data_IF_637686200214
#
_entry.id   IF_637686200214
#
_cell.length_a   1.000
_cell.length_b   1.000
_cell.length_c   1.000
_cell.angle_alpha   90.00
_cell.angle_beta   90.00
_cell.angle_gamma   90.00
#
_symmetry.space_group_name_H-M   'P 1'
#
loop_
_entity.id
_entity.type
_entity.pdbx_description
1 polymer ?
#
# COMPACT_ATOMS: atom_id res chain seq x y z
N UNK A 1 -29.23 55.49 26.31
CA UNK A 1 -29.83 54.34 25.60
C UNK A 1 -28.31 53.08 25.03
N UNK A 2 -28.85 52.24 25.76
CA UNK A 2 -28.03 50.96 25.59
C UNK A 2 -26.86 50.82 25.07
N UNK A 3 -25.36 50.56 25.02
CA UNK A 3 -24.45 50.12 24.31
C UNK A 3 -24.28 48.40 24.83
N UNK A 4 -24.99 47.51 23.55
CA UNK A 4 -24.54 46.15 23.47
C UNK A 4 -23.84 45.84 23.23
N UNK A 5 -22.94 44.96 24.22
CA UNK A 5 -21.03 44.51 24.40
C UNK A 5 -21.37 43.57 23.47
N UNK A 6 -21.00 43.19 22.20
CA UNK A 6 -20.62 41.76 21.83
C UNK A 6 -19.94 41.22 22.62
N UNK A 7 -20.35 40.70 23.31
CA UNK A 7 -19.46 39.05 23.97
C UNK A 7 -18.70 38.12 23.26
N UNK A 8 -17.22 38.70 22.79
CA UNK A 8 -16.79 37.37 22.27
C UNK A 8 -16.40 36.18 23.29
N UNK A 9 -17.33 34.95 23.07
CA UNK A 9 -17.63 33.95 23.89
C UNK A 9 -16.31 32.87 23.44
N UNK A 10 -14.66 33.50 24.01
CA UNK A 10 -13.85 33.13 24.30
C UNK A 10 -14.15 31.82 24.56
N UNK A 11 -13.77 31.06 23.62
CA UNK A 11 -13.72 29.23 23.78
C UNK A 11 -13.04 28.65 24.74
N UNK A 12 -13.73 28.05 25.75
CA UNK A 12 -13.25 26.93 26.58
C UNK A 12 -11.60 26.70 26.25
N UNK A 13 -10.66 26.56 27.08
CA UNK A 13 -8.90 26.02 26.08
C UNK A 13 -9.38 24.30 25.73
N UNK A 14 -9.76 23.76 26.23
CA UNK A 14 -10.07 22.37 25.78
C UNK A 14 -11.09 22.14 24.63
N UNK A 15 -12.14 23.00 24.56
CA UNK A 15 -12.80 22.62 23.09
C UNK A 15 -11.86 23.42 21.57
N UNK A 16 -10.96 23.94 21.99
CA UNK A 16 -10.18 24.32 20.73
C UNK A 16 -9.42 23.29 20.37
N UNK A 17 -8.96 22.25 21.76
CA UNK A 17 -8.20 21.12 21.70
C UNK A 17 -8.54 19.90 21.02
N UNK A 18 -10.04 19.95 21.45
CA UNK A 18 -10.76 18.78 20.93
C UNK A 18 -11.19 19.06 19.70
N UNK A 19 -11.50 20.45 18.73
CA UNK A 19 -11.83 20.74 17.62
C UNK A 19 -10.60 20.04 16.75
N UNK A 20 -9.49 20.55 16.85
CA UNK A 20 -8.36 20.41 16.30
C UNK A 20 -8.13 18.87 16.20
N UNK A 21 -8.08 18.04 17.51
CA UNK A 21 -8.07 16.62 17.14
C UNK A 21 -9.06 15.64 16.10
N UNK A 22 -10.66 16.45 16.56
CA UNK A 22 -11.20 16.24 15.30
C UNK A 22 -11.28 16.27 14.04
N UNK A 23 -10.65 17.57 14.11
CA UNK A 23 -10.00 18.06 12.44
C UNK A 23 -9.02 17.01 12.02
N UNK A 24 -8.21 16.62 12.35
CA UNK A 24 -7.22 16.15 12.70
C UNK A 24 -7.45 14.26 11.92
N UNK A 25 -8.33 13.95 12.75
CA UNK A 25 -9.26 12.60 12.70
C UNK A 25 -10.47 12.80 11.41
N UNK A 26 -10.73 13.96 10.89
CA UNK A 26 -11.52 13.91 9.81
C UNK A 26 -10.68 13.31 8.54
N UNK A 27 -9.57 14.43 8.64
CA UNK A 27 -8.40 14.67 7.55
C UNK A 27 -8.10 13.42 7.32
N UNK A 28 -7.61 12.62 8.48
CA UNK A 28 -6.79 11.03 8.38
C UNK A 28 -8.28 10.26 7.62
N UNK A 29 -9.28 10.42 8.22
CA UNK A 29 -10.33 9.66 7.83
C UNK A 29 -10.54 9.51 6.07
N UNK A 30 -10.48 10.54 5.52
CA UNK A 30 -10.97 10.84 4.46
C UNK A 30 -9.96 11.02 3.54
N UNK A 31 -8.52 10.20 3.68
CA UNK A 31 -7.62 10.19 3.48
C UNK A 31 -6.34 11.37 2.80
N UNK A 32 -6.08 12.15 3.85
CA UNK A 32 -5.10 13.12 3.67
C UNK A 32 -4.23 12.70 5.40
N UNK A 33 -3.29 11.92 4.82
CA UNK A 33 -2.09 11.37 5.45
C UNK A 33 -0.85 12.82 5.52
N UNK A 34 -1.00 14.24 4.66
CA UNK A 34 -0.69 15.40 4.99
C UNK A 34 -0.65 15.92 6.36
N UNK A 35 -2.01 15.87 6.99
CA UNK A 35 -2.48 16.35 7.76
C UNK A 35 -1.54 16.12 9.60
N UNK A 36 -1.66 17.51 10.24
CA UNK A 36 -0.36 16.92 11.05
C UNK A 36 -1.41 17.72 12.79
N UNK A 37 -1.34 17.43 13.29
CA UNK A 37 -1.77 18.22 14.88
C UNK A 37 -0.53 18.83 15.35
N UNK A 38 -0.06 20.10 15.69
CA UNK A 38 0.43 21.19 16.35
C UNK A 38 1.37 20.57 17.69
N UNK A 39 2.45 20.87 17.54
CA UNK A 39 3.07 19.88 18.67
C UNK A 39 3.74 20.70 19.21
N UNK A 40 3.24 22.14 19.18
CA UNK A 40 3.26 23.00 20.35
C UNK A 40 2.33 22.72 21.44
N UNK A 41 1.31 21.76 21.54
CA UNK A 41 0.41 21.35 22.59
C UNK A 41 1.27 20.54 23.91
N UNK A 42 0.84 21.26 24.96
CA UNK A 42 1.46 20.59 26.20
C UNK A 42 0.37 19.78 27.03
N UNK A 43 1.18 18.69 28.16
CA UNK A 43 0.32 17.87 28.68
C UNK A 43 -0.44 16.66 27.52
N UNK A 44 -1.27 15.92 28.14
CA UNK A 44 -1.89 15.32 27.47
C UNK A 44 -2.19 15.15 25.80
N UNK A 45 -2.39 16.83 25.50
CA UNK A 45 -2.90 16.95 24.14
C UNK A 45 -1.66 16.74 23.52
N UNK A 46 -0.26 17.18 23.96
CA UNK A 46 1.04 16.77 23.15
C UNK A 46 1.58 15.33 23.12
N UNK A 47 0.77 14.86 23.92
CA UNK A 47 1.26 13.37 24.07
C UNK A 47 -0.02 12.80 22.88
N UNK A 48 -0.90 13.35 22.74
CA UNK A 48 -1.47 12.49 21.58
C UNK A 48 -1.73 13.34 20.24
N UNK A 49 -0.97 14.37 20.17
CA UNK A 49 -0.60 14.70 18.76
C UNK A 49 0.96 14.52 18.26
N UNK A 50 1.48 14.04 19.63
CA UNK A 50 2.85 12.78 18.96
C UNK A 50 2.24 11.73 18.59
N UNK A 51 1.24 10.79 19.23
CA UNK A 51 0.98 9.29 18.69
C UNK A 51 -0.01 10.01 17.31
N UNK A 52 -0.85 10.62 17.33
CA UNK A 52 -1.49 11.00 15.99
C UNK A 52 -0.72 11.03 15.18
N UNK A 53 0.21 11.72 14.93
CA UNK A 53 1.41 12.38 13.98
C UNK A 53 2.05 11.13 13.44
N UNK A 54 2.65 10.79 14.44
CA UNK A 54 3.03 8.94 14.70
C UNK A 54 2.44 8.34 13.71
N UNK A 55 1.47 7.97 13.32
CA UNK A 55 0.16 7.10 12.98
C UNK A 55 0.50 7.50 11.78
N UNK A 56 0.06 8.92 11.65
CA UNK A 56 -0.45 9.71 10.33
C UNK A 56 0.95 9.41 9.31
N UNK A 57 2.36 9.43 10.03
CA UNK A 57 3.23 8.79 9.39
C UNK A 57 3.60 7.90 8.55
N UNK A 58 3.26 7.08 9.95
CA UNK A 58 3.18 5.27 9.28
C UNK A 58 2.07 5.16 7.93
N UNK A 59 0.77 5.72 8.31
CA UNK A 59 0.13 5.53 6.90
C UNK A 59 0.23 6.29 5.78
N UNK A 60 1.28 7.71 5.49
CA UNK A 60 1.56 8.24 4.73
C UNK A 60 2.74 6.73 4.08
N UNK A 61 3.32 6.87 4.27
CA UNK A 61 4.87 5.36 4.26
C UNK A 61 4.00 4.39 3.78
N UNK A 62 2.97 3.66 4.14
CA UNK A 62 2.38 2.34 3.76
C UNK A 62 1.61 2.50 2.49
N UNK A 63 1.00 3.93 2.01
CA UNK A 63 -0.20 4.06 0.83
C UNK A 63 0.43 4.48 0.05
N UNK A 64 2.26 5.59 0.29
CA UNK A 64 2.88 5.83 -1.14
C UNK A 64 3.78 4.30 -1.35
N UNK A 65 3.93 3.56 -1.11
CA UNK A 65 4.75 2.09 -1.12
C UNK A 65 3.74 1.12 -1.76
N UNK A 66 2.77 1.17 -1.06
CA UNK A 66 1.57 0.16 -2.20
C UNK A 66 1.45 1.04 -3.25
N UNK A 67 1.00 2.02 -3.20
CA UNK A 67 0.99 2.65 -4.87
C UNK A 67 2.14 2.32 -5.73
N UNK A 68 3.20 2.42 -4.81
CA UNK A 68 4.48 2.65 -6.01
C UNK A 68 4.44 0.88 -6.23
N UNK A 69 4.38 -0.45 -5.63
CA UNK A 69 4.38 -1.61 -6.20
C UNK A 69 2.98 -1.65 -7.27
N UNK A 70 1.70 -1.32 -7.17
CA UNK A 70 1.29 -1.80 -7.61
C UNK A 70 0.94 -0.88 -8.94
N UNK A 71 1.50 -0.07 -8.91
CA UNK A 71 2.31 0.98 -10.36
C UNK A 71 3.10 -0.20 -11.05
N UNK A 72 4.40 0.08 -10.01
CA UNK A 72 5.27 -0.84 -10.79
C UNK A 72 4.94 -2.38 -11.43
N UNK A 73 4.55 -2.95 -10.55
CA UNK A 73 4.20 -4.71 -10.90
C UNK A 73 2.60 -3.92 -11.92
N UNK A 74 1.74 -3.68 -11.74
CA UNK A 74 0.33 -3.86 -12.36
C UNK A 74 0.48 -2.81 -13.73
N UNK A 75 1.23 -2.10 -13.55
CA UNK A 75 1.14 -1.05 -14.73
C UNK A 75 2.05 -0.49 -15.77
N UNK A 76 3.51 -0.49 -15.01
CA UNK A 76 4.70 -0.82 -15.59
C UNK A 76 5.35 -1.91 -16.54
N UNK A 77 4.76 -3.12 -15.34
CA UNK A 77 5.53 -4.35 -16.08
C UNK A 77 6.51 -4.98 -15.32
N UNK A 78 7.27 -4.19 -14.64
CA UNK A 78 8.51 -4.13 -13.70
C UNK A 78 8.49 -5.10 -12.55
N UNK A 79 8.71 -6.19 -12.64
CA UNK A 79 8.26 -7.06 -11.79
C UNK A 79 9.08 -6.84 -10.98
N UNK A 80 9.22 -7.41 -9.30
CA UNK A 80 9.66 -8.08 -8.42
C UNK A 80 9.68 -6.34 -7.23
N UNK A 81 9.07 -5.78 -7.64
CA UNK A 81 9.06 -4.55 -6.85
C UNK A 81 8.15 -5.12 -5.46
N UNK A 82 9.24 -4.45 -4.37
CA UNK A 82 8.17 -5.01 -2.71
C UNK A 82 8.46 -3.83 -2.31
N UNK A 83 7.28 -3.76 -1.10
CA UNK A 83 6.69 -2.23 -0.71
C UNK A 83 7.95 -2.36 1.04
N UNK A 84 8.17 -1.54 1.07
CA UNK A 84 9.42 -1.25 2.76
C UNK A 84 8.90 -0.49 3.50
N UNK A 85 8.22 -1.00 3.90
CA UNK A 85 7.65 0.19 5.18
C UNK A 85 8.64 0.26 6.56
N UNK A 86 8.85 1.20 6.69
CA UNK A 86 10.10 0.68 8.05
C UNK A 86 9.13 0.91 9.67
N UNK A 87 9.67 0.31 10.40
CA UNK A 87 8.75 0.15 11.96
C UNK A 87 7.42 -0.41 12.09
N UNK A 88 7.12 -0.96 10.85
CA UNK A 88 5.62 -1.43 11.23
C UNK A 88 6.08 -3.23 12.11
N UNK A 89 4.81 -3.46 12.80
CA UNK A 89 4.62 -4.73 13.42
C UNK A 89 3.24 -4.76 13.89
N UNK A 90 2.58 -5.84 14.12
CA UNK A 90 1.80 -6.45 14.34
C UNK A 90 0.82 -6.45 13.12
N UNK A 91 -0.67 -6.16 12.19
CA UNK A 91 -1.16 -6.11 11.61
C UNK A 91 -0.35 -4.98 10.59
N UNK A 92 0.33 -3.96 10.90
CA UNK A 92 0.89 -3.19 9.52
C UNK A 92 2.31 -4.11 8.74
N UNK A 93 2.60 -4.82 9.60
CA UNK A 93 3.88 -6.22 9.29
C UNK A 93 2.69 -7.02 8.19
N UNK A 94 1.95 -7.86 8.78
CA UNK A 94 1.16 -8.42 7.98
C UNK A 94 0.26 -8.29 6.71
N UNK A 95 -0.02 -6.36 6.68
CA UNK A 95 -0.31 -6.34 5.40
C UNK A 95 0.68 -6.35 4.64
N UNK A 96 1.96 -5.72 5.00
CA UNK A 96 2.84 -5.03 4.44
C UNK A 96 3.38 -6.93 3.37
N UNK A 97 3.91 -7.57 4.34
CA UNK A 97 3.55 -9.01 3.90
C UNK A 97 2.77 -9.67 2.85
N UNK A 98 1.41 -9.38 3.10
CA UNK A 98 0.91 -9.87 2.27
C UNK A 98 0.58 -9.36 0.86
N UNK A 99 0.67 -8.20 0.44
CA UNK A 99 1.47 -7.11 -0.12
C UNK A 99 2.21 -7.64 -1.03
N UNK A 100 3.41 -7.81 -0.85
CA UNK A 100 4.55 -8.39 -1.13
C UNK A 100 4.82 -9.53 -1.60
N UNK A 101 4.01 -10.60 -0.98
CA UNK A 101 3.92 -11.78 -0.86
C UNK A 101 2.84 -11.86 -2.67
N UNK A 102 1.88 -11.13 -2.63
CA UNK A 102 1.01 -11.13 -3.94
C UNK A 102 2.07 -10.92 -5.01
N UNK A 103 2.99 -9.51 -4.89
CA UNK A 103 3.20 -8.93 -5.73
C UNK A 103 4.28 -10.25 -6.42
N UNK A 104 5.18 -10.88 -5.17
CA UNK A 104 6.32 -11.72 -5.61
C UNK A 104 5.61 -12.86 -6.30
N UNK A 105 4.48 -13.65 -6.00
CA UNK A 105 3.92 -14.72 -6.59
C UNK A 105 3.74 -14.24 -7.96
N UNK A 106 3.31 -12.94 -8.08
CA UNK A 106 2.76 -12.34 -9.58
C UNK A 106 3.83 -12.70 -10.00
N UNK A 107 5.29 -11.62 -9.90
CA UNK A 107 6.55 -11.84 -10.77
C UNK A 107 6.93 -12.69 -11.18
N UNK A 108 7.40 -14.14 -9.58
CA UNK A 108 7.73 -15.55 -10.12
C UNK A 108 6.61 -16.09 -11.62
N UNK A 109 5.75 -16.22 -10.97
CA UNK A 109 4.56 -16.97 -12.17
C UNK A 109 4.75 -16.28 -13.91
N UNK A 110 4.85 -14.64 -13.40
CA UNK A 110 4.86 -14.08 -15.22
C UNK A 110 6.20 -14.10 -15.57
N UNK A 111 7.24 -14.26 -14.57
CA UNK A 111 8.66 -14.46 -15.64
C UNK A 111 8.77 -15.78 -16.10
N UNK A 112 8.44 -16.99 -14.92
CA UNK A 112 8.44 -18.40 -15.95
C UNK A 112 7.96 -18.44 -17.05
N UNK A 113 6.70 -18.07 -17.26
CA UNK A 113 5.42 -17.96 -18.53
C UNK A 113 6.80 -17.51 -19.71
N UNK A 114 6.92 -16.14 -19.20
CA UNK A 114 7.98 -15.47 -19.79
C UNK A 114 9.30 -15.90 -20.72
N UNK A 115 10.08 -17.11 -19.92
CA UNK A 115 11.17 -17.29 -20.37
C UNK A 115 10.55 -18.59 -21.28
N UNK A 116 9.46 -19.22 -20.90
CA UNK A 116 9.31 -20.43 -21.80
C UNK A 116 8.91 -20.16 -23.35
N UNK A 117 7.68 -19.21 -22.90
CA UNK A 117 7.79 -18.57 -24.27
C UNK A 117 9.02 -17.98 -25.01
N UNK A 118 9.88 -17.28 -24.34
CA UNK A 118 10.99 -17.13 -25.36
C UNK A 118 11.72 -17.84 -25.73
N UNK A 119 11.71 -19.43 -24.80
CA UNK A 119 12.67 -20.85 -25.45
C UNK A 119 12.22 -20.88 -26.47
N UNK A 120 10.69 -21.30 -26.66
CA UNK A 120 9.44 -21.66 -27.58
C UNK A 120 10.01 -20.68 -29.11
N UNK A 121 9.82 -19.62 -28.65
CA UNK A 121 9.98 -18.23 -30.07
C UNK A 121 11.51 -18.90 -30.37
N UNK A 122 12.79 -19.16 -29.46
CA UNK A 122 13.78 -19.10 -30.41
C UNK A 122 14.20 -21.18 -31.03
N UNK A 123 12.96 -21.54 -31.11
CA UNK A 123 12.80 -23.32 -31.81
C UNK A 123 13.15 -23.50 -30.24
N UNK A 124 13.51 -23.84 -29.27
CA UNK A 124 14.14 -24.64 -27.93
C UNK A 124 12.38 -24.95 -27.32
N UNK A 125 11.88 -26.33 -27.64
CA UNK A 125 10.61 -26.73 -27.01
C UNK A 125 10.71 -27.75 -26.28
N UNK A 126 11.90 -28.07 -25.44
CA UNK A 126 12.52 -28.92 -24.32
C UNK A 126 11.85 -28.11 -23.04
N UNK A 127 11.56 -26.38 -22.99
CA UNK A 127 11.63 -25.71 -22.21
C UNK A 127 9.76 -26.09 -21.36
N UNK A 128 9.38 -25.94 -20.13
CA UNK A 128 8.07 -25.96 -19.64
C UNK A 128 8.25 -24.77 -18.57
N UNK A 129 6.66 -24.39 -18.31
CA UNK A 129 6.05 -23.71 -16.94
C UNK A 129 6.20 -24.61 -16.00
N UNK A 130 6.97 -24.16 -14.69
CA UNK A 130 7.19 -25.33 -13.55
C UNK A 130 6.80 -24.49 -12.06
N UNK A 131 6.90 -23.12 -12.36
CA UNK A 131 6.42 -22.50 -11.16
C UNK A 131 4.84 -22.88 -10.35
N UNK A 132 4.91 -23.08 -9.21
CA UNK A 132 3.65 -23.51 -8.35
C UNK A 132 2.13 -21.92 -9.12
N UNK A 133 1.33 -22.57 -9.72
CA UNK A 133 0.08 -21.76 -9.86
C UNK A 133 -1.25 -21.93 -9.43
N UNK A 134 -2.46 -21.22 -9.37
CA UNK A 134 -3.44 -21.53 -9.17
C UNK A 134 -4.85 -20.58 -9.72
N UNK A 135 -5.83 -21.09 -9.96
CA UNK A 135 -6.72 -19.86 -10.74
C UNK A 135 -6.29 -19.95 -11.79
N UNK A 136 -6.51 -18.69 -12.52
CA UNK A 136 -6.38 -18.10 -13.92
C UNK A 136 -5.04 -18.41 -14.77
N UNK A 137 -3.80 -18.29 -13.87
CA UNK A 137 -2.70 -18.11 -13.71
C UNK A 137 -2.37 -19.61 -13.83
N UNK A 138 -2.75 -20.53 -13.63
CA UNK A 138 -2.62 -22.46 -13.85
C UNK A 138 -3.38 -22.63 -15.20
N UNK A 139 -4.19 -22.00 -15.72
CA UNK A 139 -5.00 -21.86 -16.35
C UNK A 139 -4.32 -21.57 -17.69
N UNK A 140 -3.48 -20.65 -17.08
CA UNK A 140 -2.34 -19.89 -18.33
C UNK A 140 -0.97 -21.03 -18.65
N UNK A 141 -0.62 -21.19 -18.01
CA UNK A 141 0.72 -22.50 -17.68
C UNK A 141 0.02 -23.34 -18.18
N UNK A 142 -1.00 -23.97 -18.14
CA UNK A 142 -1.72 -25.61 -18.49
C UNK A 142 -1.65 -25.29 -20.24
N UNK A 143 -2.29 -23.92 -20.77
CA UNK A 143 -2.67 -23.36 -22.22
C UNK A 143 -0.87 -23.45 -22.91
N UNK A 144 0.13 -22.85 -22.02
CA UNK A 144 1.47 -22.29 -22.75
C UNK A 144 2.10 -23.81 -23.19
N UNK A 145 1.70 -24.65 -21.64
CA UNK A 145 2.77 -25.85 -21.53
C UNK A 145 2.12 -27.24 -22.52
N UNK A 146 0.73 -27.37 -22.90
CA UNK A 146 0.08 -27.64 -24.13
C UNK A 146 0.47 -27.36 -25.26
N UNK A 147 0.44 -26.05 -25.72
CA UNK A 147 1.07 -25.70 -26.53
C UNK A 147 2.30 -26.14 -27.23
N UNK A 148 3.43 -25.91 -26.19
CA UNK A 148 4.72 -26.52 -26.37
C UNK A 148 4.66 -28.28 -26.68
N UNK A 149 3.93 -29.08 -26.01
CA UNK A 149 3.74 -30.29 -26.42
C UNK A 149 3.71 -30.36 -27.89
N UNK A 150 2.29 -29.50 -28.23
CA UNK A 150 2.31 -29.76 -29.87
C UNK A 150 2.69 -29.17 -30.61
N UNK A 151 3.43 -28.50 -30.46
CA UNK A 151 4.95 -27.92 -31.25
C UNK A 151 6.21 -29.10 -31.80
N UNK A 152 6.16 -29.54 -30.37
CA UNK A 152 7.62 -30.66 -30.62
C UNK A 152 7.09 -32.06 -30.76
N UNK A 153 5.88 -32.04 -31.38
CA UNK A 153 5.14 -33.74 -31.59
C UNK A 153 5.93 -33.73 -33.33
#
# INVERSE_FOLDING_TARGET
>A
MAGKATGTIDAVPGDQELRRLLAGLTAVRDGDFGTRLPDDSTGLMGDIATVFNGMVDQLSVFTSEVTRVAREVGTEGTLGGQAQVPGVSGTWADLTDSVNAMAGNLTTQVRDIAQVATAVAKGDLSQKIDVPARGEILQLKETVNTMVDQLSA
#
